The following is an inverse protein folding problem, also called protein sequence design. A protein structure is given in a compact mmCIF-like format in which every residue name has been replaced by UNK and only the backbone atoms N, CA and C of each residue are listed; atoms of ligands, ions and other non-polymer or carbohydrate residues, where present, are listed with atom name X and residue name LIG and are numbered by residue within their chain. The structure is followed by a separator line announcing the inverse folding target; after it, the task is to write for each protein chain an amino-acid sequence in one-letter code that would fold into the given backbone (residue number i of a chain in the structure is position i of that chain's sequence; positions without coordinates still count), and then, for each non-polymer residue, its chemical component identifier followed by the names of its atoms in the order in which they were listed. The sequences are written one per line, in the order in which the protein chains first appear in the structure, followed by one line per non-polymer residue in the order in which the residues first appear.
data_IF_909343951367
#
_entry.id   IF_909343951367
#
_cell.length_a   1.000
_cell.length_b   1.000
_cell.length_c   1.000
_cell.angle_alpha   90.00
_cell.angle_beta   90.00
_cell.angle_gamma   90.00
#
_symmetry.space_group_name_H-M   'P 1'
#
loop_
_entity.id
_entity.type
_entity.pdbx_description
1 polymer ?
#
# COMPACT_ATOMS: atom_id res chain seq x y z
N UNK A 1 -8.67 3.53 23.76
CA UNK A 1 -7.34 2.53 23.50
C UNK A 1 -8.17 1.81 21.93
N UNK A 2 -9.37 1.66 21.83
CA UNK A 2 -9.45 0.70 20.86
C UNK A 2 -9.30 1.47 19.41
N UNK A 3 -9.83 2.63 19.52
CA UNK A 3 -9.27 3.62 18.57
C UNK A 3 -7.88 3.42 18.26
N UNK A 4 -6.64 3.98 18.75
CA UNK A 4 -5.44 3.83 18.57
C UNK A 4 -5.39 2.39 18.26
N UNK A 5 -5.47 1.42 18.20
CA UNK A 5 -5.38 -0.25 17.94
C UNK A 5 -6.28 -0.66 16.85
N UNK A 6 -7.05 0.44 15.84
CA UNK A 6 -7.16 0.40 14.64
C UNK A 6 -6.46 1.34 14.29
N UNK A 7 -6.14 2.43 14.21
CA UNK A 7 -5.08 3.03 13.34
C UNK A 7 -3.98 2.04 13.18
N UNK A 8 -2.94 1.87 14.52
CA UNK A 8 -1.86 0.94 14.12
C UNK A 8 -2.40 -0.28 13.52
N UNK A 9 -3.07 -0.99 13.52
CA UNK A 9 -3.64 -2.00 12.44
C UNK A 9 -3.80 -1.28 10.65
N UNK A 10 -4.51 -0.22 10.73
CA UNK A 10 -4.99 0.23 9.46
C UNK A 10 -3.14 0.60 8.63
N UNK A 11 -2.44 1.04 9.72
CA UNK A 11 -1.09 1.54 9.31
C UNK A 11 -0.35 0.45 9.63
N UNK A 12 -0.35 -0.61 10.25
CA UNK A 12 0.45 -1.90 9.46
C UNK A 12 0.03 -2.23 8.36
N UNK A 13 -1.15 -2.96 8.06
CA UNK A 13 -1.94 -2.76 7.00
C UNK A 13 -1.18 -2.09 5.50
N UNK A 14 -1.18 -1.00 5.65
CA UNK A 14 -0.90 -0.08 4.52
C UNK A 14 0.74 -0.27 4.29
N UNK A 15 1.68 -0.14 5.44
CA UNK A 15 2.96 -0.86 5.12
C UNK A 15 3.03 -2.14 4.51
N UNK A 16 2.36 -2.77 4.84
CA UNK A 16 2.21 -4.81 4.15
C UNK A 16 2.10 -4.41 2.82
N UNK A 17 0.54 -3.43 2.63
CA UNK A 17 0.13 -3.75 1.05
C UNK A 17 1.36 -3.09 0.20
N UNK A 18 2.05 -1.71 1.05
CA UNK A 18 3.08 -0.95 -0.06
C UNK A 18 4.14 -2.02 -0.23
N UNK A 19 4.73 -2.47 1.08
CA UNK A 19 5.76 -3.77 0.89
C UNK A 19 5.82 -4.37 -0.40
N UNK A 20 4.81 -5.32 -0.30
CA UNK A 20 4.27 -5.88 -1.60
C UNK A 20 4.12 -5.54 -2.84
N UNK A 21 3.57 -4.59 -2.75
CA UNK A 21 3.24 -3.76 -4.35
C UNK A 21 4.99 -3.20 -4.78
N UNK A 22 5.92 -3.29 -3.80
CA UNK A 22 7.24 -2.51 -3.78
C UNK A 22 8.13 -3.51 -4.75
N UNK A 23 7.83 -5.42 -3.82
CA UNK A 23 8.65 -6.47 -4.54
C UNK A 23 8.01 -6.59 -5.41
N UNK A 24 7.51 -6.39 -5.81
CA UNK A 24 6.20 -7.20 -7.09
C UNK A 24 6.86 -5.94 -8.05
N UNK A 25 6.93 -5.23 -7.85
CA UNK A 25 7.29 -4.18 -8.97
C UNK A 25 8.76 -4.09 -9.42
N UNK A 26 9.69 -4.03 -8.20
CA UNK A 26 10.83 -4.48 -8.56
C UNK A 26 10.96 -5.26 -9.04
N UNK A 27 10.34 -7.07 -8.76
CA UNK A 27 11.09 -7.65 -9.25
C UNK A 27 10.22 -7.79 -10.97
N UNK A 28 9.09 -7.51 -11.58
CA UNK A 28 8.62 -7.07 -12.87
C UNK A 28 9.79 -6.56 -13.48
N UNK A 29 10.24 -5.12 -13.08
CA UNK A 29 10.81 -3.95 -13.34
C UNK A 29 12.35 -3.92 -13.77
N UNK A 30 12.73 -5.04 -12.71
CA UNK A 30 14.32 -5.13 -12.63
C UNK A 30 14.91 -6.41 -13.67
N UNK A 31 15.95 -6.29 -13.97
CA UNK A 31 16.82 -7.68 -14.70
C UNK A 31 16.68 -8.99 -13.32
N UNK A 32 16.39 -9.95 -13.96
CA UNK A 32 16.10 -10.26 -15.12
C UNK A 32 14.53 -10.49 -15.80
N UNK A 33 13.33 -10.05 -14.35
CA UNK A 33 12.20 -10.52 -14.44
C UNK A 33 11.76 -9.17 -16.17
N UNK A 34 12.14 -8.08 -15.90
CA UNK A 34 11.45 -7.70 -17.03
C UNK A 34 11.75 -8.04 -18.53
N UNK A 35 12.63 -9.35 -18.65
CA UNK A 35 12.62 -9.69 -19.56
C UNK A 35 11.62 -10.73 -20.11
N UNK A 36 10.43 -10.95 -19.19
CA UNK A 36 9.84 -12.21 -19.36
C UNK A 36 8.22 -10.98 -18.55
N UNK A 37 8.07 -9.96 -18.24
CA UNK A 37 7.66 -9.47 -17.64
C UNK A 37 6.20 -9.50 -18.39
N UNK A 38 6.82 -8.53 -19.67
CA UNK A 38 5.29 -8.75 -21.08
C UNK A 38 4.63 -10.11 -21.17
N UNK A 39 5.51 -11.08 -21.00
CA UNK A 39 4.84 -12.45 -21.41
C UNK A 39 4.23 -13.23 -20.59
N UNK A 40 4.63 -12.60 -19.51
CA UNK A 40 3.15 -12.96 -18.24
C UNK A 40 2.45 -12.05 -18.10
N UNK A 41 2.51 -11.18 -18.61
CA UNK A 41 1.22 -10.14 -18.17
C UNK A 41 1.60 -9.12 -17.04
N UNK A 42 2.73 -8.90 -16.88
CA UNK A 42 3.35 -7.98 -15.56
C UNK A 42 2.43 -6.94 -16.17
N UNK A 43 2.10 -6.30 -14.81
CA UNK A 43 1.82 -4.34 -14.65
C UNK A 43 2.11 -3.92 -13.61
N UNK A 44 2.64 -2.79 -13.29
CA UNK A 44 2.88 -1.71 -12.35
C UNK A 44 1.66 -2.14 -11.79
N UNK A 45 1.90 -1.95 -9.96
CA UNK A 45 1.02 -1.48 -9.15
C UNK A 45 1.13 -0.08 -8.17
N UNK A 46 0.28 0.39 -8.03
CA UNK A 46 0.13 1.36 -7.45
C UNK A 46 0.23 1.16 -6.04
N UNK A 47 0.98 2.44 -5.10
CA UNK A 47 1.17 2.46 -3.56
C UNK A 47 -0.12 2.63 -3.09
N UNK A 48 -0.76 2.10 -1.85
CA UNK A 48 -1.73 2.53 -1.71
C UNK A 48 -1.28 4.24 -0.88
N UNK A 49 -1.65 4.93 -1.49
CA UNK A 49 -1.32 6.02 -0.24
C UNK A 49 -2.65 6.73 0.60
N UNK A 50 -2.69 7.47 1.34
CA UNK A 50 -3.55 8.95 1.78
C UNK A 50 -4.03 9.13 1.13
N UNK A 51 -5.07 10.01 0.67
CA UNK A 51 -5.10 11.02 -0.41
C UNK A 51 -5.16 12.45 1.07
N UNK A 52 -4.42 13.49 0.67
CA UNK A 52 -4.61 14.33 1.51
C UNK A 52 -5.31 14.90 2.82
N UNK A 53 -6.79 14.78 1.55
CA UNK A 53 -7.83 14.84 3.06
C UNK A 53 -8.41 13.78 3.77
N UNK A 54 -7.57 12.85 3.87
CA UNK A 54 -7.88 11.40 5.07
C UNK A 54 -6.71 11.73 6.14
N UNK A 55 -6.04 12.76 5.78
CA UNK A 55 -4.97 12.76 7.09
C UNK A 55 -5.26 13.91 8.09
N UNK A 56 -6.47 14.57 7.89
CA UNK A 56 -7.64 15.05 8.76
C UNK A 56 -8.25 14.11 9.73
N UNK A 57 -7.50 14.27 11.34
CA UNK A 57 -7.86 13.90 12.80
C UNK A 57 -9.90 13.76 12.24
N UNK A 58 -9.69 12.43 12.50
CA UNK A 58 -11.82 12.09 12.34
C UNK A 58 -12.07 12.65 13.42
N UNK A 59 -12.75 13.85 13.29
CA UNK A 59 -13.31 14.42 15.05
C UNK A 59 -14.34 13.46 14.74
N UNK A 60 -14.65 12.40 15.73
CA UNK A 60 -15.47 11.54 16.34
C UNK A 60 -16.25 12.52 17.46
N UNK A 61 -17.37 12.64 17.50
CA UNK A 61 -18.42 13.70 18.21
C UNK A 61 -19.25 12.47 18.56
N UNK A 62 -18.88 12.31 20.15
CA UNK A 62 -19.90 11.32 20.87
C UNK A 62 -20.81 12.16 21.95
N UNK A 63 -22.31 12.25 20.75
CA UNK A 63 -23.66 13.15 21.57
C UNK A 63 -24.25 11.85 22.38
#
# INVERSE_FOLDING_TARGET
QKLNEIEENLERSRRYYNGTVRENNTYGESFPGVLFAGMFGYQHFDYFETEEASRENVKVNFN
#
